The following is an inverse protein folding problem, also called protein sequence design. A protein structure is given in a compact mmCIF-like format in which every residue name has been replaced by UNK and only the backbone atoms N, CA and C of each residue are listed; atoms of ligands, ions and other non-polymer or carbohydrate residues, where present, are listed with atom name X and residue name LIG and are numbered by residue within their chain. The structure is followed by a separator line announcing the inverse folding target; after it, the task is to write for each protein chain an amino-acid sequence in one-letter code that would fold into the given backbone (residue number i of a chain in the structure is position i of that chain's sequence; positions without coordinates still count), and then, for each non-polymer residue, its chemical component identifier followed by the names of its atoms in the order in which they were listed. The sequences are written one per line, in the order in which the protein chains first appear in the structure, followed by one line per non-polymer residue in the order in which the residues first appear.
data_IF_104061276350
#
_entry.id   IF_104061276350
#
_cell.length_a   1.000
_cell.length_b   1.000
_cell.length_c   1.000
_cell.angle_alpha   90.00
_cell.angle_beta   90.00
_cell.angle_gamma   90.00
#
_symmetry.space_group_name_H-M   'P 1'
#
loop_
_entity.id
_entity.type
_entity.pdbx_description
1 polymer ?
#
# COMPACT_ATOMS: atom_id res chain seq x y z
N UNK A 1 -10.57 5.40 -11.59
CA UNK A 1 -10.50 5.11 -9.91
C UNK A 1 -11.77 5.70 -8.98
N UNK A 2 -12.38 4.80 -8.07
CA UNK A 2 -13.53 5.77 -7.24
C UNK A 2 -13.67 6.69 -6.61
N UNK A 3 -14.31 7.94 -6.98
CA UNK A 3 -14.48 9.23 -6.10
C UNK A 3 -13.71 9.69 -5.09
N UNK A 4 -14.28 8.27 -3.99
CA UNK A 4 -13.80 8.50 -2.55
C UNK A 4 -12.51 7.77 -2.25
N UNK A 5 -11.38 7.28 -3.12
CA UNK A 5 -10.32 6.41 -2.97
C UNK A 5 -8.97 7.70 -2.77
N UNK A 6 -8.71 7.27 -1.60
CA UNK A 6 -6.81 8.38 -1.60
C UNK A 6 -5.95 7.42 -1.45
N UNK A 7 -6.17 6.44 -2.33
CA UNK A 7 -4.54 5.29 -2.70
C UNK A 7 -3.47 6.46 -2.85
N UNK A 8 -3.60 6.86 -3.84
CA UNK A 8 -2.67 8.39 -4.08
C UNK A 8 -1.80 8.93 -2.71
N UNK A 9 -2.76 9.45 -2.28
CA UNK A 9 -2.30 10.14 -0.92
C UNK A 9 -1.83 8.93 0.10
N UNK A 10 -2.58 7.91 0.58
CA UNK A 10 -2.00 7.10 1.35
C UNK A 10 -0.19 6.47 1.02
N UNK A 11 -0.65 6.04 -0.23
CA UNK A 11 1.04 5.51 -0.47
C UNK A 11 2.01 6.68 -0.35
N UNK A 12 1.67 8.05 -0.64
CA UNK A 12 2.49 9.17 -0.54
C UNK A 12 3.00 9.28 1.06
N UNK A 13 1.36 9.05 1.79
CA UNK A 13 2.42 9.37 3.72
C UNK A 13 3.12 8.15 4.04
N UNK A 14 2.43 6.67 3.37
CA UNK A 14 3.41 5.35 4.37
C UNK A 14 5.22 4.94 3.49
N UNK A 15 4.62 5.50 1.95
CA UNK A 15 5.91 5.41 1.66
C UNK A 15 7.29 6.82 1.33
N UNK A 16 6.53 7.64 1.42
CA UNK A 16 6.93 8.87 1.33
C UNK A 16 7.69 9.07 -0.20
N UNK A 17 7.81 10.71 -0.15
CA UNK A 17 8.19 11.14 -1.75
C UNK A 17 9.40 11.49 -1.79
N UNK A 18 10.10 10.86 -3.27
CA UNK A 18 11.32 11.57 -3.32
C UNK A 18 11.99 11.40 -4.61
N UNK A 19 12.11 13.10 -5.19
CA UNK A 19 12.05 13.34 -6.04
C UNK A 19 13.57 13.29 -6.97
N UNK A 20 14.63 12.81 -6.45
CA UNK A 20 15.92 12.26 -6.71
C UNK A 20 15.96 11.07 -5.96
N UNK A 21 16.58 9.98 -6.84
CA UNK A 21 17.24 8.66 -7.06
C UNK A 21 17.53 8.59 -5.76
N UNK A 22 17.87 7.45 -4.70
CA UNK A 22 18.20 7.27 -3.50
C UNK A 22 18.02 6.08 -3.46
N UNK A 23 18.94 5.19 -2.33
CA UNK A 23 19.29 3.50 -1.40
C UNK A 23 18.39 3.38 -0.62
N UNK A 24 17.44 2.78 -0.54
CA UNK A 24 16.59 2.19 0.25
C UNK A 24 16.91 1.35 0.99
N UNK A 25 16.49 0.89 1.95
CA UNK A 25 17.44 0.34 2.90
C UNK A 25 17.42 -0.92 2.77
N UNK A 26 17.17 -1.69 1.57
CA UNK A 26 17.59 -2.77 1.54
C UNK A 26 18.65 -2.92 0.04
N UNK A 27 18.92 -1.34 -0.03
CA UNK A 27 20.35 -1.34 -0.76
C UNK A 27 20.43 -1.16 -2.67
N UNK A 28 18.65 -1.09 -2.72
CA UNK A 28 18.45 -0.87 -4.14
C UNK A 28 18.11 0.34 -4.71
N UNK A 29 18.54 0.76 -5.54
CA UNK A 29 17.81 2.38 -6.07
C UNK A 29 16.63 2.49 -6.37
N UNK A 30 16.26 3.55 -5.70
CA UNK A 30 14.54 3.90 -5.69
C UNK A 30 14.72 5.49 -6.10
N UNK A 31 13.04 5.70 -6.63
CA UNK A 31 12.79 6.98 -6.85
C UNK A 31 11.34 6.88 -6.81
N UNK A 32 10.95 7.83 -6.37
CA UNK A 32 9.56 8.31 -6.35
C UNK A 32 8.43 8.04 -5.17
N UNK A 33 8.12 7.44 -5.27
CA UNK A 33 7.22 6.77 -4.16
C UNK A 33 7.47 5.19 -3.72
N UNK A 34 8.92 5.01 -3.89
CA UNK A 34 9.09 3.52 -3.85
C UNK A 34 9.73 2.94 -5.14
N UNK A 35 9.45 3.52 -6.16
CA UNK A 35 9.54 2.78 -7.49
C UNK A 35 11.51 2.39 -7.66
N UNK A 36 11.53 1.00 -7.73
CA UNK A 36 12.88 0.53 -7.70
C UNK A 36 13.80 0.32 -9.39
N UNK A 37 14.49 1.19 -9.03
CA UNK A 37 14.87 1.63 -10.69
C UNK A 37 16.01 0.19 -11.00
N UNK A 38 16.51 -0.74 -10.28
CA UNK A 38 17.48 -1.31 -10.47
C UNK A 38 17.87 -2.62 -9.80
N UNK A 39 19.24 -3.10 -10.18
CA UNK A 39 19.30 -4.29 -9.03
C UNK A 39 20.41 -3.91 -7.97
N UNK A 40 20.13 -4.52 -7.13
CA UNK A 40 20.85 -4.24 -5.91
C UNK A 40 22.33 -4.02 -6.28
N UNK A 41 23.28 -2.89 -4.94
CA UNK A 41 24.04 -2.69 -5.23
C UNK A 41 24.23 -1.75 -6.22
N UNK A 42 23.63 -1.32 -7.34
CA UNK A 42 23.70 -0.37 -8.53
C UNK A 42 24.23 0.57 -8.15
N UNK A 43 24.59 1.35 -8.81
CA UNK A 43 25.99 2.71 -8.47
C UNK A 43 24.66 3.47 -8.42
N UNK A 44 24.46 4.96 -7.68
CA UNK A 44 23.44 6.28 -8.02
C UNK A 44 24.19 7.05 -8.90
N UNK A 45 25.15 6.99 -8.77
CA UNK A 45 25.25 8.16 -10.18
C UNK A 45 25.36 7.49 -11.64
N UNK A 46 24.41 6.24 -11.80
CA UNK A 46 23.82 6.32 -13.45
C UNK A 46 22.51 6.54 -13.16
N UNK A 47 22.00 7.42 -11.90
CA UNK A 47 20.64 8.35 -12.51
C UNK A 47 20.71 9.60 -11.92
N UNK A 48 20.89 10.27 -13.10
CA UNK A 48 21.48 11.62 -12.92
C UNK A 48 19.96 12.25 -13.26
N UNK A 49 19.06 12.05 -13.18
CA UNK A 49 17.62 13.10 -13.50
C UNK A 49 16.85 13.00 -12.01
N UNK A 50 15.55 14.02 -12.18
CA UNK A 50 14.90 14.31 -10.74
C UNK A 50 13.59 14.02 -11.58
N UNK A 51 12.39 13.64 -11.05
CA UNK A 51 11.07 13.38 -11.37
C UNK A 51 10.28 14.59 -10.73
N UNK A 52 9.62 14.92 -11.56
CA UNK A 52 8.13 15.86 -11.47
C UNK A 52 7.09 15.69 -10.21
N UNK A 53 6.52 15.98 -9.62
CA UNK A 53 4.96 15.44 -8.85
C UNK A 53 4.38 14.70 -10.01
N UNK A 54 4.02 15.67 -11.31
CA UNK A 54 3.43 14.71 -12.37
C UNK A 54 4.18 13.30 -12.76
N UNK A 55 5.33 13.38 -13.11
CA UNK A 55 5.88 12.54 -13.68
C UNK A 55 5.66 11.07 -12.47
N UNK A 56 6.34 11.21 -11.39
CA UNK A 56 5.65 10.43 -10.07
C UNK A 56 4.49 10.01 -9.94
N UNK A 57 3.42 10.88 -9.94
CA UNK A 57 1.75 10.69 -10.16
C UNK A 57 1.22 9.93 -11.17
N UNK A 58 1.93 9.64 -12.13
CA UNK A 58 1.57 9.25 -13.34
C UNK A 58 2.00 7.83 -13.22
N UNK A 59 3.04 7.76 -12.59
CA UNK A 59 3.80 6.28 -12.77
C UNK A 59 3.29 5.43 -11.39
N UNK A 60 3.32 6.29 -10.35
CA UNK A 60 2.51 5.58 -9.11
C UNK A 60 1.18 4.92 -9.78
N UNK A 61 0.66 5.72 -10.71
CA UNK A 61 -0.80 5.02 -10.92
C UNK A 61 -0.84 4.22 -11.80
N UNK A 62 0.54 3.69 -12.97
CA UNK A 62 0.49 2.58 -13.37
C UNK A 62 1.11 1.54 -12.20
N UNK A 63 1.91 1.69 -11.41
CA UNK A 63 1.81 0.73 -10.34
C UNK A 63 1.03 0.17 -9.47
N UNK A 64 -0.10 1.05 -8.88
CA UNK A 64 -1.14 0.67 -8.43
C UNK A 64 -2.16 -0.25 -9.05
N UNK A 65 -1.92 0.17 -10.74
CA UNK A 65 -2.98 -0.67 -11.81
C UNK A 65 -2.42 -2.02 -11.81
N UNK A 66 -0.97 -2.14 -12.48
CA UNK A 66 -0.44 -3.04 -11.92
C UNK A 66 -0.96 -4.38 -10.81
N UNK A 67 -0.39 -3.64 -9.51
CA UNK A 67 -0.54 -4.38 -8.24
C UNK A 67 -2.00 -4.75 -7.79
N UNK A 68 -3.22 -3.94 -8.59
CA UNK A 68 -4.41 -4.11 -8.06
C UNK A 68 -5.05 -5.31 -9.16
N UNK A 69 -4.99 -5.49 -10.47
CA UNK A 69 -5.05 -6.04 -11.55
C UNK A 69 -4.42 -7.12 -10.46
N UNK A 70 -3.02 -7.70 -9.99
CA UNK A 70 -2.33 -8.75 -9.62
C UNK A 70 -3.52 -9.32 -8.36
N UNK A 71 -3.86 -8.20 -7.44
CA UNK A 71 -4.52 -8.73 -6.80
C UNK A 71 -6.07 -9.35 -6.52
N UNK A 72 -6.53 -9.18 -7.97
CA UNK A 72 -7.67 -9.38 -8.40
C UNK A 72 -7.58 -11.03 -9.06
N UNK A 73 -6.39 -10.93 -9.71
CA UNK A 73 -6.12 -12.53 -10.01
C UNK A 73 -6.18 -13.72 -8.92
N UNK A 74 -5.20 -13.29 -7.74
CA UNK A 74 -5.63 -13.72 -6.32
C UNK A 74 -6.87 -14.12 -5.91
N UNK A 75 -7.91 -15.45 -5.57
CA UNK A 75 -8.62 -15.55 -5.25
C UNK A 75 -9.17 -14.96 -3.91
N UNK A 76 -8.42 -15.52 -2.79
CA UNK A 76 -8.79 -14.38 -2.07
C UNK A 76 -8.66 -13.38 -1.44
N UNK A 77 -7.96 -12.81 -2.09
CA UNK A 77 -7.49 -11.68 -2.02
C UNK A 77 -8.92 -10.93 -2.83
N UNK A 78 -8.96 -11.20 -4.09
CA UNK A 78 -10.16 -10.81 -5.03
C UNK A 78 -11.78 -11.19 -3.63
N UNK A 79 -11.40 -12.35 -3.00
CA UNK A 79 -13.48 -12.11 -2.37
C UNK A 79 -13.03 -10.78 -1.45
N UNK A 80 -11.78 -10.57 -0.68
CA UNK A 80 -11.72 -9.75 0.49
C UNK A 80 -12.27 -8.02 -0.16
N UNK A 81 -12.09 -8.03 -1.58
CA UNK A 81 -11.92 -7.21 -2.07
C UNK A 81 -13.48 -7.12 -2.36
N UNK A 82 -14.19 -7.38 -3.11
CA UNK A 82 -15.50 -7.73 -3.14
C UNK A 82 -16.44 -7.09 -2.15
N UNK A 83 -15.87 -7.51 -0.69
CA UNK A 83 -16.90 -7.70 0.73
C UNK A 83 -16.23 -6.06 1.21
N UNK A 84 -15.11 -5.17 0.76
CA UNK A 84 -14.12 -3.86 0.48
C UNK A 84 -15.30 -3.24 0.46
N UNK A 85 -15.37 -1.87 1.25
CA UNK A 85 -15.59 -0.54 0.55
C UNK A 85 -14.34 -0.09 0.23
N UNK A 86 -14.26 1.52 -0.43
CA UNK A 86 -13.12 1.75 -0.99
C UNK A 86 -12.25 2.21 0.07
N UNK A 87 -12.47 2.86 1.29
CA UNK A 87 -11.25 2.88 2.19
C UNK A 87 -10.36 1.97 2.62
N UNK A 88 -11.01 0.70 2.61
CA UNK A 88 -10.29 -0.86 3.05
C UNK A 88 -9.76 -1.34 2.07
N UNK A 89 -10.23 -0.96 0.33
CA UNK A 89 -9.47 -1.53 -0.83
C UNK A 89 -7.97 -1.05 -0.74
N UNK A 90 -8.25 0.15 -0.18
CA UNK A 90 -7.23 1.14 -0.52
C UNK A 90 -5.86 0.86 0.71
N UNK A 91 -6.17 0.29 1.71
CA UNK A 91 -5.75 -0.27 2.63
C UNK A 91 -4.85 -1.55 2.22
N UNK A 92 -6.02 -2.21 1.52
CA UNK A 92 -4.90 -3.75 0.62
C UNK A 92 -4.25 -3.67 -0.40
N UNK A 93 -4.61 -2.37 -1.23
CA UNK A 93 -3.62 -2.40 -1.95
C UNK A 93 -2.23 -1.67 -1.14
N UNK A 94 -2.42 -0.86 -0.55
CA UNK A 94 -1.33 -0.44 0.09
C UNK A 94 -0.42 -1.31 0.98
N UNK A 95 -0.98 -2.36 1.39
CA UNK A 95 -0.47 -3.62 2.01
C UNK A 95 -0.04 -4.26 0.83
N UNK A 96 -0.13 -4.26 -0.38
CA UNK A 96 0.15 -5.14 -1.81
C UNK A 96 1.58 -4.72 -2.26
N UNK A 97 1.46 -3.35 -1.99
CA UNK A 97 2.41 -2.76 -2.76
C UNK A 97 3.54 -2.53 -2.00
N UNK A 98 3.54 -2.48 -0.60
CA UNK A 98 4.69 -2.54 0.45
C UNK A 98 5.42 -3.83 0.48
N UNK A 99 4.86 -4.90 0.19
CA UNK A 99 5.15 -6.77 0.69
C UNK A 99 4.50 -7.43 -0.58
N UNK A 100 4.26 -6.71 -1.52
CA UNK A 100 3.73 -7.70 -3.06
C UNK A 100 2.26 -8.32 -2.05
N UNK A 101 2.11 -8.74 -3.45
CA UNK A 101 0.08 -9.67 -3.62
C UNK A 101 0.40 -11.01 -2.93
N UNK A 102 1.64 -11.74 -3.36
CA UNK A 102 1.69 -12.45 -2.92
C UNK A 102 1.78 -13.09 -0.74
N UNK A 103 2.88 -11.57 -0.82
CA UNK A 103 3.02 -11.51 0.76
C UNK A 103 1.51 -11.39 1.56
N UNK A 104 0.42 -10.14 0.75
CA UNK A 104 -0.50 -10.16 1.07
C UNK A 104 -1.82 -11.31 1.29
N UNK A 105 -1.49 -12.37 0.00
CA UNK A 105 -2.05 -13.12 0.13
C UNK A 105 -1.84 -14.22 1.13
N UNK A 106 -0.78 -14.18 1.82
CA UNK A 106 0.12 -15.18 3.35
C UNK A 106 -0.93 -14.70 4.53
N UNK A 107 -2.12 -13.77 4.31
CA UNK A 107 -2.91 -13.16 5.35
C UNK A 107 -4.43 -13.93 5.28
N UNK A 108 -4.40 -15.49 5.39
CA UNK A 108 -5.13 -16.17 4.81
C UNK A 108 -6.29 -15.74 6.27
N UNK A 109 -6.05 -15.62 7.65
CA UNK A 109 -7.12 -15.29 8.34
C UNK A 109 -7.49 -14.18 8.27
N UNK A 110 -7.25 -12.71 7.93
CA UNK A 110 -7.30 -11.49 7.71
C UNK A 110 -8.49 -11.76 6.91
N UNK A 111 -8.21 -11.78 5.68
CA UNK A 111 -8.42 -11.77 4.08
C UNK A 111 -9.97 -13.05 4.62
N UNK A 112 -10.11 -13.48 5.24
CA UNK A 112 -11.36 -15.07 5.86
C UNK A 112 -12.68 -14.03 6.61
N UNK A 113 -11.80 -13.08 7.57
CA UNK A 113 -12.34 -12.09 8.65
C UNK A 113 -12.75 -10.90 7.32
N UNK A 114 -12.27 -10.76 6.32
CA UNK A 114 -12.77 -9.72 6.12
C UNK A 114 -14.03 -9.99 4.93
N UNK A 115 -13.88 -11.33 4.33
CA UNK A 115 -14.79 -12.24 3.79
C UNK A 115 -16.48 -11.85 4.27
N UNK A 116 -16.27 -12.38 5.63
CA UNK A 116 -17.14 -12.88 6.81
C UNK A 116 -17.71 -11.24 7.59
N UNK A 117 -16.80 -10.02 7.02
CA UNK A 117 -17.23 -8.42 6.93
C UNK A 117 -16.53 -8.60 9.17
N UNK A 118 -16.38 -9.72 9.02
CA UNK A 118 -15.48 -9.63 10.86
C UNK A 118 -14.03 -8.53 10.57
N UNK A 119 -14.51 -7.22 10.39
CA UNK A 119 -13.68 -6.32 10.55
C UNK A 119 -12.76 -6.13 12.23
N UNK A 120 -12.99 -6.46 13.33
CA UNK A 120 -12.18 -6.52 14.54
C UNK A 120 -11.61 -7.88 14.36
N UNK A 121 -11.49 -8.72 14.00
CA UNK A 121 -10.99 -9.97 13.64
C UNK A 121 -9.93 -9.63 12.38
N UNK A 122 -10.04 -9.07 11.74
CA UNK A 122 -9.79 -8.66 10.58
C UNK A 122 -8.13 -7.54 11.19
N UNK A 123 -8.29 -6.69 11.99
CA UNK A 123 -7.59 -5.00 12.21
C UNK A 123 -6.58 -6.39 13.48
N UNK A 124 -6.81 -6.98 14.27
CA UNK A 124 -6.40 -8.00 15.26
C UNK A 124 -5.47 -9.17 14.47
N UNK A 125 -5.77 -9.76 13.58
CA UNK A 125 -4.99 -10.56 12.27
C UNK A 125 -3.83 -9.41 12.36
N UNK A 126 -4.18 -8.59 11.47
CA UNK A 126 -3.16 -7.44 11.34
C UNK A 126 -2.03 -6.90 12.00
N UNK A 127 -2.58 -6.66 12.92
CA UNK A 127 -1.71 -6.78 14.70
C UNK A 127 -0.65 -7.55 14.95
N UNK A 128 -1.43 -8.99 14.97
CA UNK A 128 -0.55 -9.94 15.10
C UNK A 128 0.54 -10.89 14.35
N UNK A 129 0.72 -10.00 12.83
CA UNK A 129 1.30 -10.34 11.97
C UNK A 129 2.95 -9.87 12.00
N UNK A 130 3.61 -10.94 11.38
CA UNK A 130 4.94 -10.54 11.41
C UNK A 130 5.36 -9.09 10.88
N UNK A 131 4.44 -8.69 9.39
CA UNK A 131 4.97 -7.40 9.03
C UNK A 131 4.17 -6.55 10.14
N UNK A 132 3.33 -5.89 11.08
CA UNK A 132 3.54 -5.70 12.25
C UNK A 132 4.40 -5.76 13.03
N UNK A 133 5.20 -6.39 12.99
CA UNK A 133 6.44 -6.36 13.82
C UNK A 133 7.84 -5.93 13.03
N UNK A 134 7.67 -5.86 11.99
CA UNK A 134 8.40 -5.30 11.06
C UNK A 134 8.00 -3.44 10.63
N UNK A 135 6.84 -3.46 10.21
CA UNK A 135 6.50 -2.00 10.69
C UNK A 135 5.66 -1.93 11.59
N UNK A 136 5.00 -0.94 12.52
CA UNK A 136 4.49 -1.42 13.95
C UNK A 136 3.58 -0.34 14.12
N UNK A 137 4.25 1.24 13.84
CA UNK A 137 3.15 2.08 13.58
C UNK A 137 2.34 1.98 12.30
N UNK A 138 2.85 1.73 11.02
CA UNK A 138 1.83 1.89 9.72
C UNK A 138 0.83 0.60 9.82
N UNK A 139 1.39 -0.34 10.88
CA UNK A 139 0.44 -1.82 10.43
C UNK A 139 -0.68 -1.51 11.81
N UNK A 140 -0.38 -0.40 12.86
CA UNK A 140 -1.79 -0.33 13.22
C UNK A 140 -2.68 0.89 12.87
N UNK A 141 -2.41 1.71 11.99
CA UNK A 141 -2.84 2.66 11.35
C UNK A 141 -3.79 1.79 9.99
N UNK A 142 -3.18 1.26 9.64
CA UNK A 142 -3.82 0.21 8.98
C UNK A 142 -4.64 -0.66 8.99
N UNK A 143 -4.51 -1.39 10.22
CA UNK A 143 -5.20 -2.26 11.07
C UNK A 143 -6.85 -1.19 11.81
N UNK A 144 -6.60 -0.07 12.30
CA UNK A 144 -7.36 0.84 12.92
C UNK A 144 -8.41 1.32 11.40
N UNK A 145 -8.20 1.48 10.48
CA UNK A 145 -9.10 1.98 8.94
C UNK A 145 -9.47 0.77 8.94
N UNK A 146 -9.32 -0.43 8.56
CA UNK A 146 -9.52 -1.94 8.04
C UNK A 146 -10.82 -1.67 9.40
N UNK A 147 -10.54 -1.97 10.66
CA UNK A 147 -11.68 -2.04 11.52
C UNK A 147 -12.45 -1.15 11.12
N UNK A 148 -12.43 0.19 11.15
CA UNK A 148 -13.62 1.35 10.95
C UNK A 148 -14.17 1.43 9.85
N UNK A 149 -13.41 1.12 8.90
CA UNK A 149 -14.01 1.40 7.09
C UNK A 149 -13.50 3.35 6.91
N UNK A 150 -12.92 3.85 7.89
CA UNK A 150 -12.69 5.10 7.83
C UNK A 150 -11.33 5.94 7.49
N UNK A 151 -11.08 6.71 6.85
CA UNK A 151 -9.86 7.46 6.79
C UNK A 151 -9.75 7.94 8.42
N UNK A 152 -10.43 9.05 8.78
CA UNK A 152 -10.56 9.68 9.90
C UNK A 152 -10.65 8.85 11.35
N UNK A 153 -10.27 8.96 12.31
CA UNK A 153 -9.00 10.03 12.57
C UNK A 153 -7.96 9.89 12.36
N UNK A 154 -7.64 8.57 11.82
CA UNK A 154 -6.22 7.84 11.46
C UNK A 154 -5.26 8.24 10.61
N UNK A 155 -6.25 8.84 9.51
CA UNK A 155 -5.70 9.82 8.01
C UNK A 155 -6.33 10.76 8.24
N UNK A 156 -6.09 12.00 8.26
CA UNK A 156 -6.74 13.13 7.31
C UNK A 156 -5.93 13.67 6.30
N UNK A 157 -6.85 12.75 5.38
CA UNK A 157 -6.96 13.30 3.77
C UNK A 157 -8.10 14.72 3.38
N UNK A 158 -7.37 15.61 3.88
CA UNK A 158 -7.93 16.94 3.62
C UNK A 158 -8.97 16.28 2.04
N UNK A 159 -9.89 16.37 2.02
CA UNK A 159 -11.04 16.26 0.94
C UNK A 159 -10.75 18.10 0.35
N UNK A 160 -9.71 18.16 -0.85
CA UNK A 160 -9.22 19.05 -1.40
C UNK A 160 -10.73 19.06 -2.48
N UNK A 161 -11.78 19.76 -2.25
CA UNK A 161 -12.76 19.64 -3.09
C UNK A 161 -12.91 20.63 -4.11
#
# INVERSE_FOLDING_TARGET
MNKNSEIFSLLKVEEGVRHNPYIDSLGYPTVGVGFKLGPQGANLKNYTFCLTDNVINVWLQENIEIVYRSMQQNEKINQALLYSNVVRTDILISMAYQMGVNGLAGFNNMLAAITAQDWNNAANEMRRSIWAKQTPKRAERHAAVIESGQWAPVYDFVINQ
#
